data_IF_505455982204
#
_entry.id   IF_505455982204
#
_cell.length_a   1.000
_cell.length_b   1.000
_cell.length_c   1.000
_cell.angle_alpha   90.00
_cell.angle_beta   90.00
_cell.angle_gamma   90.00
#
_symmetry.space_group_name_H-M   'P 1'
#
loop_
_entity.id
_entity.type
_entity.pdbx_description
1 polymer ?
#
# COMPACT_ATOMS: atom_id res chain seq x y z
N UNK A 1 18.38 -21.87 -42.12
CA UNK A 1 17.93 -23.31 -41.81
C UNK A 1 17.84 -23.51 -40.55
N UNK A 2 17.01 -23.39 -39.89
CA UNK A 2 16.76 -23.86 -38.52
C UNK A 2 16.95 -25.47 -38.93
N UNK A 3 18.32 -26.78 -37.84
CA UNK A 3 17.92 -27.82 -38.07
C UNK A 3 16.94 -28.66 -36.83
N UNK A 4 16.25 -29.67 -37.48
CA UNK A 4 15.12 -30.21 -36.89
C UNK A 4 15.74 -30.81 -35.07
N UNK A 5 16.80 -30.40 -34.91
CA UNK A 5 17.41 -30.87 -33.54
C UNK A 5 16.88 -29.42 -32.72
N UNK A 6 16.96 -28.22 -33.46
CA UNK A 6 16.54 -26.83 -32.40
C UNK A 6 14.98 -27.16 -32.41
N UNK A 7 14.24 -27.46 -32.68
CA UNK A 7 12.82 -27.37 -32.15
C UNK A 7 12.70 -28.89 -31.18
N UNK A 8 13.20 -29.30 -31.32
CA UNK A 8 12.78 -30.58 -30.18
C UNK A 8 13.04 -30.23 -28.64
N UNK A 9 14.22 -29.32 -28.68
CA UNK A 9 14.82 -28.52 -27.22
C UNK A 9 13.39 -27.01 -26.66
N UNK A 10 12.56 -26.96 -27.90
CA UNK A 10 11.76 -25.44 -27.36
C UNK A 10 10.81 -26.29 -27.09
N UNK A 11 10.52 -28.00 -27.42
CA UNK A 11 9.34 -28.25 -26.96
C UNK A 11 9.10 -28.80 -25.21
N UNK A 12 10.23 -29.00 -25.68
CA UNK A 12 10.72 -29.76 -23.57
C UNK A 12 10.04 -28.97 -22.62
N UNK A 13 10.57 -27.41 -22.83
CA UNK A 13 10.36 -26.11 -21.59
C UNK A 13 9.17 -25.64 -21.95
N UNK A 14 8.27 -26.14 -23.25
CA UNK A 14 6.66 -25.60 -23.32
C UNK A 14 5.70 -26.62 -22.22
N UNK A 15 6.46 -27.71 -22.31
CA UNK A 15 5.75 -28.83 -21.50
C UNK A 15 5.63 -28.79 -20.19
N UNK A 16 7.16 -28.12 -19.64
CA UNK A 16 7.23 -28.63 -18.20
C UNK A 16 5.90 -27.16 -16.96
N UNK A 17 6.13 -25.81 -18.07
CA UNK A 17 4.90 -25.02 -17.18
C UNK A 17 3.64 -25.61 -17.23
N UNK A 18 3.02 -26.44 -17.53
CA UNK A 18 1.62 -27.67 -17.35
C UNK A 18 1.29 -28.13 -16.09
N UNK A 19 2.42 -28.14 -15.65
CA UNK A 19 2.47 -29.58 -14.43
C UNK A 19 3.11 -28.94 -13.06
N UNK A 20 2.61 -27.72 -12.78
CA UNK A 20 2.82 -27.52 -11.38
C UNK A 20 1.50 -27.71 -10.91
N UNK A 21 1.66 -28.11 -9.48
CA UNK A 21 0.19 -29.10 -9.10
C UNK A 21 -0.16 -27.80 -8.53
N UNK A 22 -1.82 -27.52 -8.65
CA UNK A 22 -2.86 -26.37 -8.03
C UNK A 22 -2.25 -26.49 -6.94
N UNK A 23 -1.33 -26.64 -5.77
CA UNK A 23 -0.70 -26.49 -4.28
C UNK A 23 -0.13 -25.24 -4.13
N UNK A 24 -0.31 -23.90 -4.47
CA UNK A 24 -0.70 -22.86 -3.44
C UNK A 24 -1.37 -21.75 -3.79
N UNK A 25 -2.63 -22.00 -4.48
CA UNK A 25 -3.46 -20.57 -4.51
C UNK A 25 -3.62 -20.77 -3.30
N UNK A 26 -3.28 -19.85 -2.28
CA UNK A 26 -3.92 -19.54 -1.16
C UNK A 26 -5.14 -19.57 -1.10
N UNK A 27 -5.73 -20.22 -0.42
CA UNK A 27 -7.11 -20.59 0.07
C UNK A 27 -7.87 -19.15 0.73
N UNK A 28 -8.19 -18.70 -0.23
CA UNK A 28 -9.05 -17.18 0.95
C UNK A 28 -9.06 -17.26 1.80
N UNK A 29 -9.55 -16.84 3.03
CA UNK A 29 -9.71 -17.08 4.28
C UNK A 29 -11.41 -17.40 4.09
N UNK A 30 -11.09 -18.33 5.44
CA UNK A 30 -13.25 -18.29 5.55
C UNK A 30 -14.16 -17.13 6.13
N UNK A 31 -14.81 -16.80 5.20
CA UNK A 31 -15.36 -15.40 5.63
C UNK A 31 -15.40 -14.26 4.92
N UNK A 32 -14.59 -14.06 3.66
CA UNK A 32 -14.24 -12.93 3.22
C UNK A 32 -13.77 -11.47 3.64
N UNK A 33 -13.35 -10.59 3.10
CA UNK A 33 -12.46 -9.81 3.29
C UNK A 33 -12.90 -8.73 4.99
N UNK A 34 -12.19 -9.03 5.79
CA UNK A 34 -11.94 -8.20 6.82
C UNK A 34 -11.81 -6.82 6.75
N UNK A 35 -12.30 -5.95 7.08
CA UNK A 35 -12.14 -4.75 6.88
C UNK A 35 -11.96 -3.70 7.81
N UNK A 36 -10.67 -3.49 8.45
CA UNK A 36 -10.70 -2.44 9.65
C UNK A 36 -11.36 -1.22 9.35
N UNK A 37 -11.02 -0.71 10.53
CA UNK A 37 -11.79 0.83 11.10
C UNK A 37 -10.94 1.78 10.32
N UNK A 38 -11.99 2.75 9.66
CA UNK A 38 -11.20 4.08 9.69
C UNK A 38 -10.86 5.07 10.14
N UNK A 39 -9.64 5.40 10.46
CA UNK A 39 -9.18 6.07 11.79
C UNK A 39 -9.48 7.41 11.54
N UNK A 40 -9.67 7.87 13.14
CA UNK A 40 -9.87 8.97 13.13
C UNK A 40 -8.82 9.98 13.43
N UNK A 41 -9.39 11.61 13.48
CA UNK A 41 -8.22 12.63 14.49
C UNK A 41 -7.76 12.00 16.11
N UNK A 42 -6.19 12.13 16.79
CA UNK A 42 -6.04 11.23 17.58
C UNK A 42 -5.77 9.95 18.04
N UNK A 43 -6.10 9.24 16.83
CA UNK A 43 -6.13 7.72 16.61
C UNK A 43 -4.54 7.33 17.01
N UNK A 44 -4.38 6.17 18.19
CA UNK A 44 -3.05 5.94 18.36
C UNK A 44 -2.65 4.83 17.37
N UNK A 45 -1.19 4.95 16.98
CA UNK A 45 -0.33 4.21 15.90
C UNK A 45 0.75 3.90 16.48
N UNK A 46 1.02 2.41 16.69
CA UNK A 46 1.69 1.70 16.98
C UNK A 46 3.23 1.88 15.85
N UNK A 47 4.21 2.07 16.03
CA UNK A 47 5.27 2.33 15.42
C UNK A 47 6.31 1.07 15.92
N UNK A 48 6.52 0.28 14.65
CA UNK A 48 7.20 -1.13 14.59
C UNK A 48 8.24 -1.48 13.43
N UNK A 49 9.13 -2.27 13.87
CA UNK A 49 10.27 -1.99 13.19
C UNK A 49 10.56 -3.62 12.79
N UNK A 50 9.65 -4.50 11.72
CA UNK A 50 9.72 -5.95 12.20
C UNK A 50 10.44 -6.42 10.79
N UNK A 51 11.33 -5.17 10.56
CA UNK A 51 12.89 -6.32 9.61
C UNK A 51 13.90 -5.34 10.18
N UNK A 52 14.48 -4.42 9.03
CA UNK A 52 15.33 -4.05 9.80
C UNK A 52 15.48 -2.93 10.58
N UNK A 53 16.24 -1.94 10.93
CA UNK A 53 16.14 -0.79 11.83
C UNK A 53 16.03 -0.19 10.83
N UNK A 54 15.49 1.74 11.38
CA UNK A 54 15.06 2.42 10.93
C UNK A 54 16.81 3.06 10.10
N UNK A 55 16.70 3.60 8.90
CA UNK A 55 18.29 4.17 7.94
C UNK A 55 18.79 5.04 9.03
N UNK A 56 18.36 6.24 9.34
CA UNK A 56 18.96 7.13 9.92
C UNK A 56 18.44 6.91 11.59
N UNK A 57 19.90 7.67 12.10
CA UNK A 57 19.50 7.81 13.34
C UNK A 57 18.25 8.32 14.17
N UNK A 58 17.70 8.86 13.72
CA UNK A 58 16.48 9.85 13.53
C UNK A 58 15.14 9.02 12.57
N UNK A 59 15.35 8.20 11.97
CA UNK A 59 13.76 7.39 11.54
C UNK A 59 12.70 6.89 12.62
N UNK A 60 13.03 7.03 13.87
CA UNK A 60 12.24 6.57 14.68
C UNK A 60 11.37 8.21 15.26
N UNK A 61 12.13 9.56 14.98
CA UNK A 61 11.73 10.56 15.82
C UNK A 61 11.06 11.24 14.27
N UNK A 62 11.42 11.02 12.51
CA UNK A 62 10.73 11.01 11.85
C UNK A 62 9.63 10.51 11.89
N UNK A 63 9.14 9.22 12.57
CA UNK A 63 7.67 8.34 12.10
C UNK A 63 6.96 8.92 13.16
N UNK A 64 7.74 9.56 14.40
CA UNK A 64 6.79 9.87 15.36
C UNK A 64 6.06 11.48 14.46
N UNK A 65 6.97 12.37 14.24
CA UNK A 65 6.63 13.82 13.23
C UNK A 65 5.43 13.34 12.41
N UNK A 66 5.59 12.48 11.40
CA UNK A 66 5.24 12.45 10.02
C UNK A 66 3.67 11.87 10.92
N UNK A 67 3.64 11.42 11.72
CA UNK A 67 2.32 10.25 12.27
C UNK A 67 1.74 11.33 13.39
N UNK A 68 2.69 12.08 13.95
CA UNK A 68 1.59 13.75 14.42
C UNK A 68 1.07 15.02 13.71
N UNK A 69 1.92 14.81 12.37
CA UNK A 69 1.56 15.84 11.67
C UNK A 69 -0.38 15.47 10.84
N UNK A 70 -0.33 13.93 10.75
CA UNK A 70 -1.66 13.56 10.52
C UNK A 70 -2.53 13.79 11.67
N UNK A 71 -2.33 14.47 12.73
CA UNK A 71 -3.49 14.50 13.49
C UNK A 71 -3.48 13.03 14.77
N UNK A 72 -2.74 12.59 14.15
CA UNK A 72 -2.75 11.03 15.08
C UNK A 72 -1.66 10.84 16.27
N UNK A 73 -1.58 9.74 17.21
CA UNK A 73 -0.68 9.91 18.26
C UNK A 73 0.20 8.86 18.47
N UNK A 74 1.22 8.54 17.87
CA UNK A 74 2.10 7.80 17.56
C UNK A 74 2.54 6.79 18.67
N UNK A 75 2.92 5.41 19.09
CA UNK A 75 3.70 4.89 20.08
C UNK A 75 4.51 4.40 19.62
N UNK A 76 5.80 4.66 19.59
CA UNK A 76 6.77 3.75 19.19
C UNK A 76 7.33 2.58 19.75
N UNK A 77 7.32 1.31 19.71
CA UNK A 77 7.15 -0.06 20.21
C UNK A 77 8.88 -0.43 20.54
N UNK A 78 9.16 -0.70 21.20
CA UNK A 78 10.22 -1.62 22.37
C UNK A 78 11.28 -1.91 20.84
N UNK A 79 11.20 -3.01 20.27
CA UNK A 79 12.13 -3.47 19.24
C UNK A 79 12.19 -2.16 18.51
N UNK A 80 11.49 -1.71 17.81
CA UNK A 80 12.30 0.12 17.08
C UNK A 80 13.39 0.15 17.40
N UNK A 81 13.41 0.62 18.62
CA UNK A 81 15.43 0.94 19.36
C UNK A 81 16.16 -0.09 19.48
N UNK A 82 16.02 -1.14 18.81
CA UNK A 82 17.10 -1.87 18.75
C UNK A 82 17.96 -2.75 17.98
N UNK A 83 18.69 -2.93 17.83
CA UNK A 83 19.47 -3.37 16.61
C UNK A 83 20.27 -5.06 17.42
N UNK A 84 20.15 -5.70 16.26
CA UNK A 84 20.74 -6.97 16.15
C UNK A 84 21.37 -7.45 14.77
N UNK A 85 22.26 -7.34 14.65
CA UNK A 85 23.04 -7.06 13.46
C UNK A 85 22.07 -5.88 12.42
N UNK A 86 21.82 -6.75 10.84
CA UNK A 86 20.76 -5.99 10.32
C UNK A 86 19.13 -5.89 10.65
N UNK A 87 19.16 -6.49 11.50
CA UNK A 87 17.62 -6.32 12.44
C UNK A 87 17.53 -5.35 13.40
N UNK A 88 15.94 -5.31 13.14
CA UNK A 88 15.78 -4.22 14.95
C UNK A 88 15.42 -5.01 16.25
N UNK A 89 16.24 -5.94 16.52
CA UNK A 89 16.23 -6.91 17.79
C UNK A 89 15.97 -8.27 16.82
N UNK A 90 15.97 -9.17 18.40
CA UNK A 90 15.87 -10.18 17.89
C UNK A 90 14.29 -10.77 17.04
N UNK A 91 14.05 -11.80 16.16
CA UNK A 91 12.45 -12.35 15.87
C UNK A 91 11.68 -12.55 17.22
N UNK A 92 12.02 -12.89 17.98
CA UNK A 92 10.70 -13.15 19.22
C UNK A 92 10.60 -11.24 19.90
N UNK A 93 11.71 -10.39 19.87
CA UNK A 93 11.38 -9.12 20.09
C UNK A 93 10.43 -8.64 19.33
N UNK A 94 10.96 -8.23 17.85
CA UNK A 94 10.23 -7.62 16.42
C UNK A 94 8.64 -8.19 16.40
N UNK A 95 8.76 -9.37 17.02
CA UNK A 95 6.69 -10.19 17.10
C UNK A 95 6.42 -9.68 18.22
N UNK A 96 6.71 -9.66 19.26
CA UNK A 96 6.40 -9.26 20.60
C UNK A 96 5.67 -7.90 20.51
N UNK A 97 6.46 -6.79 19.60
CA UNK A 97 5.81 -5.41 19.11
C UNK A 97 4.85 -5.90 18.86
N UNK A 98 4.77 -6.85 17.37
CA UNK A 98 3.07 -6.65 16.60
C UNK A 98 2.28 -7.10 17.22
N UNK A 99 2.73 -8.29 18.17
CA UNK A 99 1.70 -9.08 19.06
C UNK A 99 1.02 -8.33 19.97
N UNK A 100 1.75 -7.29 20.46
CA UNK A 100 1.32 -6.02 22.08
C UNK A 100 0.72 -5.24 20.93
N UNK A 101 0.96 -4.82 20.12
CA UNK A 101 0.33 -3.86 19.18
C UNK A 101 -1.42 -4.04 18.72
N UNK A 102 -1.24 -5.66 18.61
CA UNK A 102 -2.82 -6.15 18.21
C UNK A 102 -3.37 -6.46 18.98
N UNK A 103 -2.73 -6.85 20.57
CA UNK A 103 -3.59 -7.02 21.91
C UNK A 103 -3.76 -5.49 22.61
N UNK A 104 -3.24 -4.72 22.54
CA UNK A 104 -3.66 -2.94 22.87
C UNK A 104 -4.88 -2.56 22.39
N UNK A 105 -6.21 -2.81 23.23
CA UNK A 105 -6.95 -2.17 22.00
C UNK A 105 -6.98 -0.54 22.26
N UNK A 106 -5.89 0.13 22.94
CA UNK A 106 -5.78 1.03 22.85
C UNK A 106 -5.21 1.82 22.00
N UNK A 107 -4.92 0.44 20.57
CA UNK A 107 -3.78 1.02 19.44
C UNK A 107 -5.00 0.75 18.00
N UNK A 108 -5.23 2.08 17.39
CA UNK A 108 -5.97 1.53 16.08
C UNK A 108 -5.58 1.63 15.22
N UNK A 109 -3.93 1.66 14.99
CA UNK A 109 -3.17 1.11 13.83
C UNK A 109 -1.77 0.96 13.76
N UNK A 110 -1.56 -0.35 13.30
CA UNK A 110 0.29 -0.60 13.04
C UNK A 110 0.92 -0.25 11.92
N UNK A 111 2.23 0.64 12.34
CA UNK A 111 2.70 1.25 11.27
C UNK A 111 3.99 1.02 10.60
N UNK A 112 4.57 0.11 9.39
CA UNK A 112 6.24 -0.12 9.77
C UNK A 112 6.92 0.94 9.45
N UNK A 113 8.18 1.25 10.71
CA UNK A 113 8.90 2.34 9.98
C UNK A 113 9.73 2.22 9.52
N UNK A 114 10.59 0.69 8.96
CA UNK A 114 10.90 0.94 7.86
C UNK A 114 10.79 -0.93 7.14
N UNK A 115 10.90 -1.23 6.15
CA UNK A 115 11.22 -2.50 5.04
C UNK A 115 12.64 -2.97 5.66
N UNK A 116 13.38 -3.78 4.64
CA UNK A 116 14.76 -4.00 4.34
C UNK A 116 14.61 -5.51 4.18
N UNK A 117 14.97 -6.81 5.22
CA UNK A 117 14.71 -7.96 5.76
C UNK A 117 14.92 -8.49 6.91
N UNK A 118 13.41 -9.43 7.14
CA UNK A 118 13.30 -9.90 8.13
C UNK A 118 12.22 -10.06 8.84
N UNK A 119 10.87 -9.49 8.00
CA UNK A 119 9.84 -9.34 8.26
C UNK A 119 9.17 -10.99 8.43
N UNK A 120 9.51 -11.74 7.34
CA UNK A 120 8.62 -13.27 6.65
C UNK A 120 8.89 -13.78 7.96
N UNK A 121 10.19 -13.52 8.63
CA UNK A 121 10.53 -15.16 9.66
C UNK A 121 9.87 -14.56 11.19
N UNK A 122 9.40 -13.55 11.05
CA UNK A 122 8.35 -13.71 11.95
C UNK A 122 6.60 -14.11 11.87
N UNK A 123 6.56 -14.72 10.72
CA UNK A 123 5.06 -14.92 10.65
C UNK A 123 4.57 -16.60 11.48
N UNK A 124 5.87 -17.40 11.76
CA UNK A 124 5.63 -18.44 13.00
C UNK A 124 5.47 -17.90 14.73
N UNK A 125 5.65 -16.55 14.63
CA UNK A 125 5.25 -16.25 16.24
C UNK A 125 4.96 -15.25 16.23
N UNK A 126 3.88 -15.08 15.28
CA UNK A 126 2.88 -14.40 15.49
C UNK A 126 1.55 -14.79 16.04
N UNK A 127 0.60 -14.36 16.81
CA UNK A 127 -0.51 -14.20 17.57
C UNK A 127 -2.14 -14.03 16.82
N UNK A 128 -1.62 -15.23 16.19
CA UNK A 128 -2.92 -14.86 14.69
C UNK A 128 -4.69 -14.97 15.35
N UNK A 129 -4.71 -15.54 16.35
CA UNK A 129 -5.94 -15.36 17.18
C UNK A 129 -6.07 -14.14 17.56
N UNK A 130 -5.29 -13.51 18.56
CA UNK A 130 -5.12 -11.95 18.50
C UNK A 130 -5.40 -11.25 17.65
N UNK A 131 -4.96 -11.89 16.65
CA UNK A 131 -5.20 -10.48 15.56
C UNK A 131 -6.31 -10.66 15.03
N UNK A 132 -7.03 -11.73 14.81
CA UNK A 132 -8.29 -11.96 14.11
C UNK A 132 -9.16 -11.23 14.95
N UNK A 133 -9.15 -11.79 15.99
CA UNK A 133 -9.98 -10.91 17.64
C UNK A 133 -10.07 -8.92 17.52
N UNK A 134 -8.44 -8.49 17.00
CA UNK A 134 -8.32 -7.57 16.98
C UNK A 134 -7.56 -6.99 15.54
N UNK A 135 -8.63 -6.88 14.57
CA UNK A 135 -8.71 -6.13 12.83
C UNK A 135 -7.88 -4.79 13.22
N UNK A 136 -7.47 -4.63 12.91
CA UNK A 136 -6.98 -2.93 12.24
C UNK A 136 -5.52 -2.59 11.85
N UNK A 137 -5.61 -1.62 11.02
CA UNK A 137 -4.91 -1.57 9.63
C UNK A 137 -3.09 -1.60 10.17
N UNK A 138 -2.74 -2.56 9.14
CA UNK A 138 -1.40 -2.74 9.18
C UNK A 138 -1.08 -2.05 7.88
N UNK A 139 0.44 -1.36 7.86
CA UNK A 139 0.62 -0.29 6.86
C UNK A 139 2.19 -0.49 6.95
N UNK A 140 2.90 -0.56 5.46
CA UNK A 140 4.21 -0.43 5.15
C UNK A 140 4.14 -1.02 4.11
N UNK A 141 5.52 -0.90 3.39
CA UNK A 141 5.79 -1.12 1.81
C UNK A 141 7.63 -2.11 2.45
N UNK A 142 7.56 -3.00 0.89
CA UNK A 142 8.61 -3.38 0.78
C UNK A 142 8.20 -4.74 1.02
N UNK A 143 9.65 -5.01 1.88
CA UNK A 143 9.78 -6.45 3.01
C UNK A 143 8.99 -7.01 3.58
N UNK A 144 8.08 -5.54 3.98
CA UNK A 144 7.04 -5.78 4.87
C UNK A 144 5.92 -6.37 4.41
N UNK A 145 5.64 -6.30 2.45
CA UNK A 145 4.68 -7.58 2.03
C UNK A 145 4.22 -8.57 2.27
N UNK A 146 5.40 -9.66 3.10
CA UNK A 146 5.63 -10.70 3.49
C UNK A 146 4.12 -10.92 4.36
N UNK A 147 4.51 -9.74 5.78
CA UNK A 147 3.64 -9.26 6.33
C UNK A 147 2.37 -9.23 6.22
N UNK A 148 1.66 -8.17 5.17
CA UNK A 148 0.69 -7.85 4.61
C UNK A 148 0.03 -8.94 3.77
N UNK A 149 0.67 -10.08 3.18
CA UNK A 149 0.01 -11.03 2.71
C UNK A 149 -0.51 -12.11 3.88
N UNK A 150 0.31 -12.41 4.63
CA UNK A 150 0.84 -12.91 5.80
C UNK A 150 -0.87 -13.29 6.80
N UNK A 151 -0.66 -12.10 6.71
CA UNK A 151 -2.55 -11.21 7.87
C UNK A 151 -3.51 -11.21 6.65
N UNK A 152 -3.41 -10.83 5.48
CA UNK A 152 -4.79 -11.33 4.91
C UNK A 152 -4.88 -12.58 4.57
N UNK A 153 -3.82 -13.96 4.01
CA UNK A 153 -3.85 -14.98 4.38
C UNK A 153 -4.58 -15.93 5.64
N UNK A 154 -3.83 -15.29 6.41
CA UNK A 154 -4.52 -15.81 7.79
C UNK A 154 -5.71 -15.37 8.50
N UNK A 155 -6.15 -14.62 8.36
CA UNK A 155 -7.16 -13.58 9.22
C UNK A 155 -7.85 -13.11 8.01
N UNK A 156 -7.77 -13.01 6.78
CA UNK A 156 -8.98 -12.25 5.73
C UNK A 156 -8.71 -10.53 5.73
N UNK A 157 -7.91 -10.18 6.94
CA UNK A 157 -7.82 -8.40 6.90
C UNK A 157 -6.59 -8.01 5.75
N UNK A 158 -7.99 -7.05 5.58
CA UNK A 158 -7.40 -5.76 4.37
C UNK A 158 -6.03 -5.13 5.12
N UNK A 159 -4.86 -5.28 4.56
CA UNK A 159 -3.77 -4.92 4.91
C UNK A 159 -3.47 -3.90 3.34
N UNK A 160 -2.32 -3.12 4.55
CA UNK A 160 -2.48 -1.56 3.00
C UNK A 160 -0.72 -1.37 3.10
N UNK A 161 -0.74 -1.91 1.77
CA UNK A 161 0.37 -1.50 0.84
C UNK A 161 0.96 -0.38 1.20
N UNK A 162 1.64 0.35 2.01
CA UNK A 162 1.77 1.97 1.81
C UNK A 162 3.14 2.39 2.06
N UNK A 163 3.31 3.83 2.06
CA UNK A 163 4.80 4.01 2.34
C UNK A 163 4.86 4.25 4.30
N UNK A 164 6.31 3.68 4.42
CA UNK A 164 6.71 3.59 5.52
C UNK A 164 6.50 5.03 6.23
N UNK A 165 6.41 4.48 7.99
CA UNK A 165 6.36 6.26 8.62
C UNK A 165 7.40 6.92 8.55
N UNK A 166 8.50 6.30 7.92
CA UNK A 166 9.88 6.93 8.22
C UNK A 166 10.06 7.76 6.69
N UNK A 167 9.48 7.47 5.39
CA UNK A 167 9.98 7.92 4.40
C UNK A 167 9.20 9.17 4.32
N UNK A 168 9.45 9.93 3.28
CA UNK A 168 9.24 11.52 2.51
C UNK A 168 8.06 11.30 2.29
N UNK A 169 6.35 11.43 2.68
CA UNK A 169 5.34 11.64 1.87
C UNK A 169 5.06 13.00 0.90
N UNK A 170 5.19 12.53 -0.66
CA UNK A 170 5.03 13.42 -1.61
C UNK A 170 3.20 13.92 -1.05
N UNK A 171 2.71 14.56 -1.88
CA UNK A 171 1.65 15.46 -1.55
C UNK A 171 0.25 14.46 -2.11
N UNK A 172 0.77 13.84 -3.13
CA UNK A 172 0.21 12.85 -3.96
C UNK A 172 0.12 11.38 -3.01
N UNK A 173 0.78 10.78 -2.63
CA UNK A 173 1.35 9.87 -1.59
C UNK A 173 0.37 10.65 0.10
N UNK A 174 0.64 11.42 0.63
CA UNK A 174 -0.45 11.93 1.51
C UNK A 174 -1.98 12.19 1.27
N UNK A 175 -2.64 12.75 0.15
CA UNK A 175 -3.62 12.51 0.18
C UNK A 175 -4.07 11.44 -0.41
N UNK A 176 -3.68 10.39 -1.18
CA UNK A 176 -4.22 9.29 -1.64
C UNK A 176 -4.45 8.50 -0.01
N UNK A 177 -3.12 8.11 1.16
CA UNK A 177 -3.22 7.73 2.24
C UNK A 177 -4.58 8.35 3.20
N UNK A 178 -4.51 9.69 3.02
CA UNK A 178 -5.86 10.39 3.98
C UNK A 178 -6.79 9.57 3.21
N UNK A 179 -7.52 9.46 2.05
CA UNK A 179 -8.25 9.44 1.26
C UNK A 179 -9.14 7.70 2.00
N UNK A 180 -7.72 6.61 2.12
CA UNK A 180 -8.22 4.96 2.52
C UNK A 180 -8.31 5.37 3.73
N UNK A 181 -7.21 5.87 4.62
CA UNK A 181 -7.57 5.61 5.93
C UNK A 181 -8.47 5.83 7.03
N UNK A 182 -8.60 7.61 6.52
CA UNK A 182 -9.56 8.41 7.39
C UNK A 182 -11.17 8.21 6.62
N UNK A 183 -11.59 7.46 5.42
CA UNK A 183 -12.65 7.23 5.07
C UNK A 183 -13.54 6.02 4.62
N UNK A 184 -14.75 6.01 5.10
CA UNK A 184 -15.43 4.98 4.84
C UNK A 184 -16.10 4.61 3.51
N UNK A 185 -15.69 5.59 2.96
CA UNK A 185 -16.18 6.01 1.24
C UNK A 185 -14.87 4.91 0.50
N UNK A 186 -15.95 3.96 -0.28
CA UNK A 186 -14.92 3.12 -1.23
C UNK A 186 -13.67 3.93 -2.00
N UNK A 187 -12.75 3.73 -1.76
CA UNK A 187 -11.13 4.40 -2.00
C UNK A 187 -11.24 4.20 -3.72
N UNK A 188 -12.60 3.82 -4.72
CA UNK A 188 -12.36 3.20 -6.03
C UNK A 188 -10.91 3.80 -6.50
N UNK A 189 -10.80 3.94 -7.71
CA UNK A 189 -9.20 3.94 -8.12
C UNK A 189 -8.65 4.31 -7.71
N UNK A 190 -7.50 4.25 -7.07
CA UNK A 190 -6.46 5.28 -6.76
C UNK A 190 -5.56 6.05 -7.93
N UNK A 191 -5.78 7.23 -7.50
CA UNK A 191 -5.30 7.84 -8.71
C UNK A 191 -3.82 7.90 -9.69
N UNK A 192 -3.80 8.04 -10.97
CA UNK A 192 -3.12 8.22 -11.44
C UNK A 192 -1.58 8.01 -10.62
N UNK A 193 -0.33 8.13 -10.76
CA UNK A 193 0.67 8.66 -10.17
C UNK A 193 1.42 10.17 -10.89
N UNK A 194 1.57 10.91 -10.12
CA UNK A 194 2.28 12.17 -11.30
C UNK A 194 3.43 11.66 -11.84
N UNK A 195 3.76 12.47 -13.14
CA UNK A 195 4.79 11.93 -14.07
C UNK A 195 6.30 12.12 -13.01
N UNK A 196 6.80 11.25 -13.48
CA UNK A 196 8.13 10.97 -12.79
C UNK A 196 8.83 11.70 -13.74
N UNK A 197 9.07 13.30 -13.35
CA UNK A 197 9.95 14.46 -13.64
C UNK A 197 11.54 13.73 -13.36
N UNK A 198 12.33 13.40 -14.24
CA UNK A 198 13.76 13.06 -14.07
C UNK A 198 14.46 14.14 -14.15
N UNK A 199 14.04 15.09 -12.94
CA UNK A 199 14.97 16.20 -12.84
C UNK A 199 16.39 15.78 -12.55
N UNK A 200 17.12 15.49 -13.84
CA UNK A 200 19.00 15.05 -14.39
C UNK A 200 19.19 16.58 -13.38
N UNK A 201 19.78 15.67 -11.59
CA UNK A 201 20.51 17.35 -11.43
C UNK A 201 22.06 16.93 -12.65
N UNK A 202 22.06 17.97 -13.16
CA UNK A 202 23.59 18.10 -13.97
C UNK A 202 24.67 17.28 -12.69
N UNK A 203 25.24 16.67 -12.12
CA UNK A 203 26.47 16.65 -11.58
C UNK A 203 27.79 16.64 -12.84
N UNK A 204 28.35 17.38 -12.52
CA UNK A 204 29.95 17.57 -13.15
C UNK A 204 30.60 16.55 -12.74
N UNK A 205 30.35 15.62 -12.13
CA UNK A 205 30.87 14.51 -11.59
C UNK A 205 30.74 13.22 -13.05
N UNK A 206 32.17 13.09 -13.52
CA UNK A 206 31.49 11.20 -13.88
C UNK A 206 31.08 10.55 -13.41
N UNK A 207 29.70 10.06 -13.54
CA UNK A 207 28.64 9.07 -13.37
C UNK A 207 29.06 8.35 -14.04
N UNK A 208 29.78 6.78 -13.51
CA UNK A 208 29.96 5.71 -13.97
C UNK A 208 28.40 4.59 -13.82
N UNK A 209 27.61 4.92 -15.24
CA UNK A 209 26.45 4.31 -14.84
C UNK A 209 26.58 2.60 -14.97
N UNK A 210 26.64 1.98 -13.49
CA UNK A 210 26.32 0.41 -13.40
C UNK A 210 25.66 0.12 -15.14
N UNK A 211 26.38 -0.75 -16.00
CA UNK A 211 25.97 -1.45 -17.08
C UNK A 211 24.16 -2.04 -16.38
N UNK A 212 23.36 -2.20 -17.39
CA UNK A 212 22.53 -2.66 -17.29
C UNK A 212 22.16 -4.12 -17.41
N UNK A 213 22.95 -4.93 -16.12
CA UNK A 213 22.59 -6.44 -16.05
C UNK A 213 21.47 -6.86 -16.28
N UNK A 214 21.35 -7.92 -16.88
CA UNK A 214 20.07 -8.40 -17.37
C UNK A 214 19.05 -9.07 -16.68
N UNK A 215 19.44 -8.90 -15.02
CA UNK A 215 18.77 -9.45 -14.43
C UNK A 215 17.72 -8.53 -13.87
N UNK A 216 17.82 -7.00 -14.02
CA UNK A 216 16.64 -5.91 -14.21
C UNK A 216 15.39 -6.33 -15.12
N UNK A 217 15.44 -6.66 -16.42
CA UNK A 217 14.90 -7.15 -17.72
C UNK A 217 14.17 -8.31 -16.84
N UNK A 218 14.36 -9.54 -16.23
CA UNK A 218 13.44 -10.47 -15.40
C UNK A 218 12.43 -9.76 -14.46
N UNK A 219 12.97 -8.88 -13.45
CA UNK A 219 12.27 -8.00 -12.70
C UNK A 219 10.75 -7.86 -13.55
N UNK A 220 11.12 -6.84 -13.99
CA UNK A 220 10.13 -6.55 -14.81
C UNK A 220 8.85 -7.40 -15.19
N UNK A 221 9.37 -8.51 -16.06
CA UNK A 221 8.48 -9.43 -16.24
C UNK A 221 8.13 -10.38 -15.67
N UNK A 222 8.27 -10.25 -14.14
CA UNK A 222 6.99 -10.95 -12.90
C UNK A 222 6.25 -9.73 -12.60
N UNK A 223 6.24 -8.80 -12.77
CA UNK A 223 5.08 -7.72 -12.49
C UNK A 223 4.37 -7.57 -13.38
N UNK A 224 4.60 -7.50 -14.89
CA UNK A 224 3.17 -8.11 -15.82
C UNK A 224 2.46 -8.99 -16.04
N UNK A 225 3.31 -10.26 -15.21
CA UNK A 225 2.26 -11.39 -15.49
C UNK A 225 1.25 -11.65 -14.52
N UNK A 226 1.05 -11.10 -13.36
CA UNK A 226 0.25 -11.21 -12.65
C UNK A 226 -0.95 -10.18 -12.82
N UNK A 227 -0.96 -9.13 -13.63
CA UNK A 227 -2.06 -8.22 -14.33
C UNK A 227 -3.00 -8.53 -15.23
N UNK A 228 -2.48 -9.63 -16.05
CA UNK A 228 -3.46 -9.51 -17.50
C UNK A 228 -4.04 -11.10 -17.50
N UNK A 229 -4.70 -11.81 -16.04
CA UNK A 229 -5.80 -12.64 -16.07
C UNK A 229 -6.41 -12.72 -15.54
N UNK A 230 -7.71 -11.02 -15.87
CA UNK A 230 -9.13 -10.94 -15.76
C UNK A 230 -9.35 -9.27 -16.34
N UNK A 231 -9.86 -9.39 -17.85
CA UNK A 231 -10.98 -9.22 -18.10
C UNK A 231 -11.25 -9.11 -19.89
N UNK A 232 -11.64 -10.28 -20.06
CA UNK A 232 -12.08 -10.53 -21.52
C UNK A 232 -13.65 -11.25 -21.08
N UNK A 233 -14.81 -10.61 -20.80
CA UNK A 233 -15.81 -11.05 -21.27
C UNK A 233 -16.42 -9.42 -21.10
N UNK A 234 -16.88 -8.89 -21.83
CA UNK A 234 -17.84 -7.86 -22.53
C UNK A 234 -18.17 -7.78 -23.64
N UNK A 235 -19.33 -8.41 -24.19
CA UNK A 235 -20.39 -8.58 -25.40
C UNK A 235 -20.22 -7.20 -26.00
N UNK A 236 -20.17 -7.62 -27.58
CA UNK A 236 -20.08 -6.22 -28.46
C UNK A 236 -21.40 -6.01 -28.41
N UNK A 237 -21.86 -4.80 -28.03
CA UNK A 237 -23.47 -4.19 -27.94
C UNK A 237 -23.44 -2.73 -28.65
N UNK A 238 -23.64 -2.94 -30.06
CA UNK A 238 -24.00 -1.77 -31.01
C UNK A 238 -24.52 -0.45 -30.60
N UNK A 239 -23.27 0.38 -31.29
CA UNK A 239 -23.86 1.79 -30.58
C UNK A 239 -24.72 2.52 -31.71
N UNK A 240 -26.05 3.30 -31.43
CA UNK A 240 -26.46 4.46 -31.95
C UNK A 240 -26.07 5.51 -32.22
N UNK A 241 -25.99 6.44 -33.28
CA UNK A 241 -25.71 7.67 -33.14
C UNK A 241 -25.97 8.76 -32.29
N UNK A 242 -25.81 9.78 -32.39
CA UNK A 242 -25.96 11.09 -31.56
C UNK A 242 -27.43 11.38 -32.30
N UNK A 243 -28.41 12.11 -31.62
CA UNK A 243 -29.16 12.91 -32.32
C UNK A 243 -29.06 14.20 -32.20
N UNK A 244 -28.82 15.06 -32.71
CA UNK A 244 -28.96 16.60 -32.95
C UNK A 244 -30.03 17.34 -31.90
N UNK A 245 -29.88 17.87 -30.71
CA UNK A 245 -31.15 18.58 -30.13
C UNK A 245 -30.86 20.03 -30.24
N UNK A 246 -31.37 21.01 -31.06
CA UNK A 246 -31.57 22.39 -31.55
C UNK A 246 -31.95 23.17 -30.35
N UNK A 247 -31.28 24.17 -30.22
CA UNK A 247 -31.74 25.13 -29.10
C UNK A 247 -33.08 25.61 -29.41
N UNK A 248 -33.34 25.86 -28.19
CA UNK A 248 -34.70 27.25 -28.00
C UNK A 248 -34.39 28.26 -27.04
N UNK A 249 -34.16 29.71 -27.11
CA UNK A 249 -34.23 30.09 -26.10
C UNK A 249 -35.44 30.63 -25.91
N UNK A 250 -35.86 30.60 -24.36
CA UNK A 250 -37.07 31.79 -23.67
C UNK A 250 -36.45 32.46 -22.28
N UNK A 251 -36.83 33.76 -22.78
CA UNK A 251 -36.37 34.99 -22.19
C UNK A 251 -37.66 35.00 -20.81
N UNK A 252 -37.08 35.45 -19.92
CA UNK A 252 -37.75 36.17 -18.59
C UNK A 252 -37.21 36.42 -17.41
N UNK A 253 -36.17 37.94 -17.38
CA UNK A 253 -36.77 38.67 -16.52
C UNK A 253 -36.74 39.20 -15.51
N UNK A 254 -35.68 39.91 -14.74
CA UNK A 254 -35.43 40.78 -13.46
C UNK A 254 -36.49 41.28 -12.95
N UNK A 255 -36.04 41.36 -11.47
CA UNK A 255 -37.11 42.01 -10.96
C UNK A 255 -36.12 42.43 -9.47
N UNK A 256 -35.67 43.28 -9.43
CA UNK A 256 -34.87 44.30 -7.86
C UNK A 256 -35.93 44.27 -7.02
N UNK A 257 -35.68 44.62 -5.52
CA UNK A 257 -36.20 44.44 -4.43
C UNK A 257 -35.52 45.00 -3.58
N UNK A 258 -34.88 46.14 -3.19
CA UNK A 258 -34.01 46.69 -1.69
C UNK A 258 -35.10 47.05 -0.96
N UNK A 259 -34.57 46.69 0.56
CA UNK A 259 -34.93 47.52 1.79
C UNK A 259 -33.88 47.36 2.66
N UNK A 260 -33.48 48.17 3.54
CA UNK A 260 -32.33 48.23 4.43
C UNK A 260 -33.25 48.52 5.69
N UNK A 261 -32.00 48.40 6.65
CA UNK A 261 -32.49 49.12 8.18
C UNK A 261 -32.56 48.10 9.04
N UNK A 262 -31.92 48.04 10.51
CA UNK A 262 -30.66 49.09 11.01
C UNK A 262 -30.96 48.67 12.37
N UNK A 263 -30.00 48.32 12.98
CA UNK A 263 -29.20 48.77 14.19
C UNK A 263 -30.06 48.75 15.40
N UNK A 264 -29.74 48.04 16.58
CA UNK A 264 -29.82 48.54 18.21
C UNK A 264 -29.61 47.47 18.88
N UNK A 265 -27.99 47.58 19.23
CA UNK A 265 -28.02 47.14 21.12
C UNK A 265 -29.24 47.75 22.21
N UNK A 266 -28.91 46.87 23.16
CA UNK A 266 -27.74 47.23 24.23
C UNK A 266 -26.59 45.94 24.49
#
# INVERSE_FOLDING_TARGET
MKTRRSLLADAALASAFLALPRAARAAAPPGGPVRPKALAPGARVALVSPASPGTEVESNVIAEEIVASLGLVPKRMPAAARQTMYLAGTDEERAADLNAAFRDPSIDAVWCIRGGYGSGRLLPLLDWEAIRKNPKPLLGYSDITALLNGFHARTGLVTYHAPNCSENLSDYALAELKRVLFSTEPAGVIAAAPRWSRRRVSSTGRTVSAGSSPARAAAASWAATSASSRCSSARRGSHPSPVRSSSSRRSGRSRTGSTAGSRTSP
#
